data_IF_881418846796
#
_entry.id   IF_881418846796
#
_cell.length_a   1.000
_cell.length_b   1.000
_cell.length_c   1.000
_cell.angle_alpha   90.00
_cell.angle_beta   90.00
_cell.angle_gamma   90.00
#
_symmetry.space_group_name_H-M   'P 1'
#
loop_
_entity.id
_entity.type
_entity.pdbx_description
1 polymer ?
#
# COMPACT_ATOMS: atom_id res chain seq x y z
N UNK A 1 -33.37 3.29 8.48
CA UNK A 1 -32.77 2.72 6.92
C UNK A 1 -32.60 1.39 6.86
N UNK A 2 -32.96 0.67 5.97
CA UNK A 2 -33.44 -0.72 5.55
C UNK A 2 -31.71 -1.29 5.04
N UNK A 3 -31.73 -2.32 5.51
CA UNK A 3 -30.51 -3.44 5.54
C UNK A 3 -29.98 -3.44 3.88
N UNK A 4 -30.80 -3.49 2.86
CA UNK A 4 -30.41 -3.58 1.56
C UNK A 4 -30.53 -2.68 1.40
N UNK A 5 -29.99 -0.44 1.85
CA UNK A 5 -29.43 0.48 1.36
C UNK A 5 -28.34 0.62 1.62
N UNK A 6 -28.15 0.05 3.57
CA UNK A 6 -26.52 0.82 3.95
C UNK A 6 -25.89 -0.26 3.61
N UNK A 7 -25.99 -1.53 3.11
CA UNK A 7 -25.17 -2.52 3.13
C UNK A 7 -23.94 -2.26 1.41
N UNK A 8 -24.49 -2.07 0.34
CA UNK A 8 -23.77 -1.30 -0.50
C UNK A 8 -23.21 -0.05 -0.12
N UNK A 9 -23.70 1.34 0.67
CA UNK A 9 -23.04 2.62 1.42
C UNK A 9 -21.51 1.91 2.00
N UNK A 10 -21.77 0.69 2.89
CA UNK A 10 -20.57 0.54 3.59
C UNK A 10 -19.35 -0.21 2.71
N UNK A 11 -19.99 -0.94 1.76
CA UNK A 11 -19.11 -1.75 1.02
C UNK A 11 -18.26 -0.63 -0.35
N UNK A 12 -18.79 0.74 -0.27
CA UNK A 12 -17.99 1.72 -1.10
C UNK A 12 -16.67 2.06 -0.50
N UNK A 13 -17.17 2.36 0.97
CA UNK A 13 -16.39 3.22 2.19
C UNK A 13 -15.55 2.15 1.94
N UNK A 14 -15.18 0.52 2.60
CA UNK A 14 -14.52 0.07 2.57
C UNK A 14 -13.55 -0.39 1.58
N UNK A 15 -14.27 -0.12 0.22
CA UNK A 15 -13.25 -0.47 -1.14
C UNK A 15 -12.85 1.44 -1.25
N UNK A 16 -12.84 2.22 -0.79
CA UNK A 16 -12.93 3.67 -0.67
C UNK A 16 -11.37 3.43 0.45
N UNK A 17 -11.73 2.78 1.58
CA UNK A 17 -10.67 2.72 2.58
C UNK A 17 -9.41 1.83 1.92
N UNK A 18 -9.60 0.56 1.73
CA UNK A 18 -8.55 -0.01 0.73
C UNK A 18 -7.53 0.41 -0.14
N UNK A 19 -8.64 1.30 -1.02
CA UNK A 19 -7.55 1.66 -2.03
C UNK A 19 -6.68 2.87 -1.45
N UNK A 20 -7.00 3.68 -0.59
CA UNK A 20 -6.11 4.88 0.20
C UNK A 20 -5.16 3.97 0.61
N UNK A 21 -5.61 2.85 1.32
CA UNK A 21 -4.22 2.07 2.05
C UNK A 21 -3.11 1.26 1.33
N UNK A 22 -3.91 0.80 0.04
CA UNK A 22 -3.14 0.44 -1.07
C UNK A 22 -2.35 1.55 -1.96
N UNK A 23 -2.82 2.48 -2.34
CA UNK A 23 -2.26 4.09 -2.60
C UNK A 23 -0.99 4.78 -1.69
N UNK A 24 -1.22 4.38 -0.31
CA UNK A 24 -0.18 5.01 0.94
C UNK A 24 0.84 3.30 0.68
N UNK A 25 0.64 2.29 0.96
CA UNK A 25 1.62 1.24 1.20
C UNK A 25 1.96 1.35 0.01
N UNK A 26 1.95 1.84 -1.61
CA UNK A 26 2.56 1.39 -2.50
C UNK A 26 3.82 2.59 -2.52
N UNK A 27 3.55 4.12 -2.38
CA UNK A 27 3.96 5.31 -1.96
C UNK A 27 5.59 4.35 -0.97
N UNK A 28 5.23 4.42 0.33
CA UNK A 28 6.25 3.66 1.45
C UNK A 28 6.74 2.49 0.86
N UNK A 29 5.81 1.77 -0.22
CA UNK A 29 6.97 0.68 -0.71
C UNK A 29 8.22 1.10 -1.52
N UNK A 30 7.37 2.39 -2.40
CA UNK A 30 8.51 2.74 -3.30
C UNK A 30 9.57 4.04 -2.76
N UNK A 31 9.55 4.06 -1.48
CA UNK A 31 10.37 5.20 -0.70
C UNK A 31 11.28 4.39 -0.20
N UNK A 32 11.12 3.01 0.72
CA UNK A 32 12.06 2.32 1.09
C UNK A 32 12.62 1.71 0.43
N UNK A 33 12.61 1.64 -1.36
CA UNK A 33 13.27 1.14 -2.52
C UNK A 33 14.20 2.10 -3.15
N UNK A 34 13.60 3.37 -2.96
CA UNK A 34 14.53 4.29 -3.40
C UNK A 34 15.56 4.66 -2.33
N UNK A 35 15.48 4.34 -0.87
CA UNK A 35 16.81 4.45 0.00
C UNK A 35 16.91 3.65 0.09
N UNK A 36 19.01 3.57 -0.15
CA UNK A 36 19.42 2.29 -0.46
C UNK A 36 20.35 2.44 0.90
N UNK A 37 20.13 3.18 1.98
CA UNK A 37 20.83 3.26 3.56
C UNK A 37 19.62 3.15 4.76
N UNK A 38 18.47 2.47 4.25
CA UNK A 38 17.43 2.00 5.08
C UNK A 38 17.89 0.21 5.71
N UNK A 39 18.20 0.64 6.98
CA UNK A 39 18.67 -0.44 7.72
C UNK A 39 17.55 -1.95 7.60
N UNK A 40 16.03 -1.60 7.87
CA UNK A 40 14.88 -2.60 7.68
C UNK A 40 14.27 -2.70 6.18
N UNK A 41 14.73 -2.09 4.87
CA UNK A 41 14.51 -2.16 3.52
C UNK A 41 15.73 -3.53 3.42
N UNK A 42 14.74 -4.73 3.50
CA UNK A 42 14.70 -6.02 2.57
C UNK A 42 14.89 -6.00 0.81
N UNK A 43 14.61 -4.78 0.67
CA UNK A 43 13.71 -4.78 -0.84
C UNK A 43 14.86 -3.53 -1.45
N UNK A 44 15.92 -3.05 -0.72
CA UNK A 44 17.15 -2.34 -2.01
C UNK A 44 18.14 -3.00 -1.65
N UNK A 45 17.91 -4.48 -1.16
CA UNK A 45 18.99 -5.66 -1.31
C UNK A 45 19.48 -6.18 -2.32
N UNK A 46 18.39 -6.38 -3.53
CA UNK A 46 18.16 -6.78 -4.72
C UNK A 46 18.49 -5.75 -5.66
N UNK A 47 19.70 -4.90 -5.83
CA UNK A 47 20.29 -4.16 -6.57
C UNK A 47 21.52 -4.89 -7.46
N UNK A 48 21.43 -5.04 -8.62
CA UNK A 48 22.82 -5.73 -10.16
C UNK A 48 23.63 -5.71 -9.17
N UNK A 49 24.19 -6.84 -8.46
CA UNK A 49 25.12 -6.92 -7.85
C UNK A 49 26.47 -7.13 -8.80
N UNK A 50 27.03 -6.15 -8.94
CA UNK A 50 28.45 -5.87 -10.56
C UNK A 50 29.17 -6.91 -9.82
N UNK A 51 29.31 -8.09 -11.00
CA UNK A 51 30.74 -8.82 -11.12
C UNK A 51 31.46 -7.89 -11.79
#
# INVERSE_FOLDING_TARGET
MDVGFIVPILALFTLLAVTILGIKGKFEVERAKADPKDPDSTLAADGPNKR
#
